data_IF_009230047879
#
_entry.id   IF_009230047879
#
_cell.length_a   1.000
_cell.length_b   1.000
_cell.length_c   1.000
_cell.angle_alpha   90.00
_cell.angle_beta   90.00
_cell.angle_gamma   90.00
#
_symmetry.space_group_name_H-M   'P 1'
#
loop_
_entity.id
_entity.type
_entity.pdbx_description
1 polymer ?
#
# COMPACT_ATOMS: atom_id res chain seq x y z
N UNK A 1 16.94 -7.08 -0.05
CA UNK A 1 16.53 -6.76 -1.18
C UNK A 1 14.84 -7.54 -1.45
N UNK A 2 13.84 -7.12 -1.84
CA UNK A 2 12.71 -7.46 -1.69
C UNK A 2 11.99 -7.45 -2.85
N UNK A 3 11.79 -8.47 -3.90
CA UNK A 3 10.79 -8.10 -5.17
C UNK A 3 9.08 -8.56 -4.61
N UNK A 4 8.35 -7.20 -5.43
CA UNK A 4 7.13 -6.78 -4.87
C UNK A 4 6.61 -7.02 -6.20
N UNK A 5 5.34 -8.28 -6.51
CA UNK A 5 4.67 -8.19 -7.70
C UNK A 5 3.21 -7.91 -6.93
N UNK A 6 2.83 -6.74 -8.10
CA UNK A 6 1.55 -6.14 -7.87
C UNK A 6 0.99 -6.29 -9.38
N UNK A 7 1.52 -7.09 -10.23
CA UNK A 7 0.39 -7.53 -11.55
C UNK A 7 -0.71 -8.03 -11.37
N UNK A 8 -1.36 -8.48 -10.21
CA UNK A 8 -2.57 -8.86 -10.08
C UNK A 8 -3.70 -7.95 -9.24
N UNK A 9 -2.77 -7.05 -8.88
CA UNK A 9 -3.45 -5.89 -7.60
C UNK A 9 -3.69 -4.79 -8.11
N UNK A 10 -4.73 -3.99 -8.85
CA UNK A 10 -4.60 -3.03 -9.36
C UNK A 10 -4.69 -1.88 -8.28
N UNK A 11 -5.53 -2.00 -7.16
CA UNK A 11 -5.89 -1.47 -6.37
C UNK A 11 -4.50 -0.88 -5.47
N UNK A 12 -3.24 -1.63 -5.58
CA UNK A 12 -2.25 -1.34 -5.26
C UNK A 12 -1.74 -0.36 -6.11
N UNK A 13 -1.14 -0.61 -7.44
CA UNK A 13 -1.09 -0.47 -8.09
C UNK A 13 -1.43 1.35 -8.38
N UNK A 14 -2.98 1.49 -8.12
CA UNK A 14 -3.55 2.36 -8.26
C UNK A 14 -2.77 3.53 -6.97
N UNK A 15 -2.85 2.85 -6.08
CA UNK A 15 -2.93 3.91 -4.56
C UNK A 15 -1.74 4.71 -5.02
N UNK A 16 -0.38 3.45 -5.35
CA UNK A 16 1.41 3.63 -5.44
C UNK A 16 1.18 4.95 -6.66
N UNK A 17 0.37 4.97 -8.00
CA UNK A 17 0.34 6.10 -8.64
C UNK A 17 0.09 7.48 -7.77
N UNK A 18 -1.46 7.39 -7.21
CA UNK A 18 -1.66 8.78 -6.73
C UNK A 18 -0.59 8.86 -5.75
N UNK A 19 -0.16 8.01 -4.52
CA UNK A 19 1.02 8.56 -3.62
C UNK A 19 1.99 9.16 -4.38
N UNK A 20 2.61 8.79 -5.54
CA UNK A 20 3.10 9.40 -6.53
C UNK A 20 3.62 10.56 -7.52
N UNK A 21 2.08 10.71 -7.30
CA UNK A 21 1.37 12.37 -8.01
C UNK A 21 1.70 13.07 -6.97
N UNK A 22 0.83 12.74 -5.32
CA UNK A 22 0.42 13.31 -4.42
C UNK A 22 2.00 14.02 -3.93
N UNK A 23 2.82 13.21 -4.10
CA UNK A 23 4.44 13.79 -2.87
C UNK A 23 5.27 13.99 -4.00
N UNK A 24 5.02 13.90 -5.38
CA UNK A 24 6.10 14.39 -6.76
C UNK A 24 7.67 12.35 -6.08
N UNK A 25 6.83 11.93 -6.11
CA UNK A 25 7.82 10.25 -5.22
C UNK A 25 8.04 9.43 -6.94
N UNK A 26 9.22 8.91 -6.77
CA UNK A 26 9.20 7.76 -7.58
C UNK A 26 8.62 6.29 -7.03
N UNK A 27 8.53 5.54 -7.65
CA UNK A 27 7.70 4.30 -7.14
C UNK A 27 8.02 3.73 -5.97
N UNK A 28 9.54 3.96 -5.87
CA UNK A 28 10.33 3.33 -4.19
C UNK A 28 9.70 4.09 -3.54
N UNK A 29 9.79 5.67 -3.55
CA UNK A 29 10.00 6.12 -2.38
C UNK A 29 8.20 6.29 -2.25
N UNK A 30 7.22 6.12 -3.07
CA UNK A 30 6.04 6.35 -2.65
C UNK A 30 5.37 5.19 -1.97
N UNK A 31 6.45 4.05 -2.29
CA UNK A 31 6.20 2.50 -1.17
C UNK A 31 6.59 2.89 -0.06
N UNK A 32 7.64 3.31 0.06
CA UNK A 32 8.70 3.47 1.16
C UNK A 32 7.96 4.41 2.20
N UNK A 33 7.18 5.73 1.35
CA UNK A 33 6.47 6.89 1.83
C UNK A 33 4.95 6.14 2.99
N UNK A 34 4.27 5.18 2.00
CA UNK A 34 3.70 4.67 3.00
C UNK A 34 4.09 3.49 4.26
N UNK A 35 5.03 3.74 4.00
CA UNK A 35 5.39 2.37 5.19
C UNK A 35 5.94 3.22 6.29
N UNK A 36 5.72 3.65 7.21
CA UNK A 36 5.34 4.37 8.48
C UNK A 36 4.73 4.14 9.57
N UNK A 37 5.29 4.31 11.03
CA UNK A 37 4.60 4.13 12.61
C UNK A 37 3.36 4.35 12.07
N UNK A 38 2.76 5.87 11.95
CA UNK A 38 1.58 5.72 11.70
C UNK A 38 0.61 5.39 11.25
N UNK A 39 0.83 4.92 10.16
CA UNK A 39 0.03 3.85 8.91
C UNK A 39 0.02 2.29 10.23
N UNK A 40 1.07 1.94 10.13
CA UNK A 40 1.47 0.80 11.08
C UNK A 40 0.53 0.96 12.08
N UNK A 41 0.04 1.70 12.94
CA UNK A 41 -0.79 2.11 14.15
C UNK A 41 -2.01 1.84 13.75
N UNK A 42 -2.22 2.67 12.93
CA UNK A 42 -3.97 2.45 12.16
C UNK A 42 -4.27 1.31 11.77
N UNK A 43 -3.43 0.46 11.20
CA UNK A 43 -3.66 -1.33 10.72
C UNK A 43 -4.15 -1.83 11.46
N UNK A 44 -3.31 -1.59 12.56
CA UNK A 44 -3.41 -2.45 14.08
C UNK A 44 -4.70 -2.34 14.74
N UNK A 45 -4.82 -0.88 14.75
CA UNK A 45 -5.79 -0.40 15.60
C UNK A 45 -7.35 -0.78 15.26
N UNK A 46 -7.45 -0.22 14.04
CA UNK A 46 -8.95 -0.68 13.02
C UNK A 46 -9.08 -1.69 12.66
N UNK A 47 -8.20 -2.53 12.44
CA UNK A 47 -8.38 -3.97 12.57
C UNK A 47 -9.48 -4.73 10.82
N UNK A 48 -9.34 -3.83 10.09
CA UNK A 48 -10.56 -3.26 8.88
C UNK A 48 -9.43 -3.85 7.37
N UNK A 49 -8.05 -3.72 7.52
CA UNK A 49 -7.18 -3.37 6.29
C UNK A 49 -7.74 -4.29 4.92
N UNK A 50 -8.17 -5.63 5.34
CA UNK A 50 -8.56 -6.76 4.58
C UNK A 50 -9.89 -5.64 3.79
N UNK A 51 -11.12 -5.38 4.72
CA UNK A 51 -12.31 -4.83 4.14
C UNK A 51 -11.99 -3.90 3.25
N UNK A 52 -11.23 -2.43 3.84
CA UNK A 52 -10.98 -1.78 3.08
C UNK A 52 -9.82 -1.69 1.71
N UNK A 53 -9.00 -2.39 1.58
CA UNK A 53 -8.49 -3.05 0.51
C UNK A 53 -9.39 -3.31 -0.34
N UNK A 54 -10.23 -4.59 0.15
CA UNK A 54 -11.41 -5.05 -1.15
C UNK A 54 -12.78 -3.81 -1.70
N UNK A 55 -12.27 -2.44 -0.68
CA UNK A 55 -13.64 -1.32 -1.04
C UNK A 55 -12.96 -0.69 -2.02
N UNK A 56 -11.83 -0.15 -1.82
CA UNK A 56 -10.73 0.70 -2.49
C UNK A 56 -11.15 1.05 -4.18
N UNK A 57 -11.69 1.87 -4.68
CA UNK A 57 -12.74 2.21 -5.75
C UNK A 57 -13.76 1.68 -5.45
N UNK A 58 -14.66 1.10 -5.06
CA UNK A 58 -15.88 0.29 -5.28
C UNK A 58 -16.90 1.55 -5.19
N UNK A 59 -16.95 2.69 -4.73
CA UNK A 59 -17.55 4.29 -4.86
C UNK A 59 -17.80 4.50 -6.08
N UNK A 60 -16.70 4.26 -6.97
CA UNK A 60 -16.96 4.85 -8.12
C UNK A 60 -16.93 3.78 -9.34
N UNK A 61 -18.20 3.63 -9.93
CA UNK A 61 -18.44 2.00 -11.33
C UNK A 61 -17.45 2.66 -12.53
N UNK A 62 -17.20 4.02 -12.71
CA UNK A 62 -16.44 4.52 -13.86
C UNK A 62 -15.03 4.65 -13.27
N UNK A 63 -14.46 4.50 -12.13
CA UNK A 63 -13.16 3.97 -12.16
C UNK A 63 -12.38 3.94 -12.65
N UNK A 64 -11.52 4.71 -13.74
CA UNK A 64 -10.48 4.13 -14.53
C UNK A 64 -8.99 3.75 -13.54
N UNK A 65 -8.26 2.56 -13.21
CA UNK A 65 -7.42 2.41 -12.88
C UNK A 65 -5.83 2.88 -12.62
N UNK A 66 -5.36 3.94 -12.65
CA UNK A 66 -4.18 4.12 -12.86
C UNK A 66 -2.74 3.32 -12.55
N UNK A 67 -2.38 2.16 -13.65
CA UNK A 67 -1.15 1.24 -13.24
C UNK A 67 -0.10 1.79 -13.52
N UNK A 68 0.89 0.94 -12.95
CA UNK A 68 2.60 1.16 -12.77
C UNK A 68 2.87 0.79 -14.23
N UNK A 69 3.87 0.90 -15.23
CA UNK A 69 4.27 1.25 -16.16
C UNK A 69 5.05 -0.65 -15.76
N UNK A 70 5.73 -0.69 -14.71
CA UNK A 70 6.36 -2.05 -14.05
C UNK A 70 5.82 -2.08 -12.72
N UNK A 71 4.86 -3.52 -12.49
CA UNK A 71 4.37 -3.61 -11.56
C UNK A 71 5.15 -4.55 -10.64
N UNK A 72 6.18 -4.63 -11.33
CA UNK A 72 7.19 -5.79 -10.42
C UNK A 72 8.49 -4.90 -10.23
N UNK A 73 8.06 -4.72 -8.48
CA UNK A 73 9.41 -3.42 -7.99
C UNK A 73 10.38 -4.20 -6.86
N UNK A 74 11.80 -4.25 -7.47
CA UNK A 74 12.81 -4.63 -6.69
C UNK A 74 13.09 -3.34 -5.69
N UNK A 75 12.73 -3.97 -4.44
CA UNK A 75 13.67 -2.42 -3.30
C UNK A 75 13.97 -3.29 -2.26
N UNK A 76 14.88 -2.34 -1.12
CA UNK A 76 15.86 -2.71 -0.51
C UNK A 76 14.82 -1.65 0.68
N UNK A 77 14.54 -2.23 1.95
CA UNK A 77 13.86 -1.81 2.81
C UNK A 77 14.75 -1.58 3.84
N UNK A 78 14.77 -0.32 4.27
CA UNK A 78 15.63 -0.48 5.87
C UNK A 78 14.79 -1.19 6.93
N UNK A 79 15.41 -1.57 8.17
CA UNK A 79 15.47 -2.63 9.22
C UNK A 79 14.33 -2.12 9.64
N UNK A 80 13.95 -0.64 9.92
CA UNK A 80 12.36 -0.27 10.68
C UNK A 80 11.12 -0.56 9.73
N UNK A 81 11.13 -0.55 8.47
CA UNK A 81 10.59 -0.25 7.60
C UNK A 81 10.30 -2.20 7.19
N UNK A 82 10.91 -3.06 7.06
CA UNK A 82 11.19 -4.53 7.16
C UNK A 82 10.88 -5.06 8.64
N UNK A 83 10.94 -4.43 10.19
CA UNK A 83 10.10 -4.66 11.11
C UNK A 83 8.67 -4.60 10.84
N UNK A 84 8.53 -3.54 10.50
CA UNK A 84 7.14 -2.66 10.57
C UNK A 84 5.77 -3.72 9.59
N UNK A 85 6.41 -4.13 8.20
CA UNK A 85 5.97 -4.95 7.03
C UNK A 85 6.09 -6.93 8.14
N UNK A 86 6.68 -6.80 8.41
CA UNK A 86 7.28 -8.42 9.16
C UNK A 86 5.87 -8.25 10.32
N UNK A 87 5.68 -7.13 10.91
CA UNK A 87 4.59 -7.53 12.08
C UNK A 87 3.07 -7.70 11.30
N UNK A 88 2.55 -7.08 10.65
CA UNK A 88 1.31 -7.14 9.60
C UNK A 88 1.86 -8.43 9.45
N UNK A 89 2.53 -8.84 8.67
CA UNK A 89 2.44 -10.00 7.78
C UNK A 89 2.31 -11.10 9.00
N UNK A 90 2.69 -10.93 10.07
CA UNK A 90 2.48 -12.23 10.98
C UNK A 90 1.92 -12.24 11.71
N UNK A 91 0.88 -10.64 12.14
CA UNK A 91 -0.48 -10.48 12.91
C UNK A 91 -1.54 -10.55 11.99
N UNK A 92 -1.48 -10.35 10.59
CA UNK A 92 -2.81 -10.39 9.87
C UNK A 92 -2.59 -11.51 8.76
N UNK A 93 -1.75 -12.28 8.90
CA UNK A 93 -1.25 -13.47 7.95
C UNK A 93 -1.58 -13.60 6.63
N UNK A 94 -1.23 -12.48 6.53
CA UNK A 94 -0.78 -12.27 4.83
C UNK A 94 0.53 -12.31 4.31
N UNK A 95 0.83 -12.23 3.25
CA UNK A 95 2.08 -12.33 1.85
C UNK A 95 2.74 -10.42 2.63
N UNK A 96 3.84 -10.66 1.97
CA UNK A 96 4.12 -9.51 1.88
C UNK A 96 3.47 -8.07 1.28
N UNK A 97 3.41 -8.43 -0.38
CA UNK A 97 2.14 -7.84 -1.05
C UNK A 97 1.23 -7.05 -0.66
N UNK A 98 0.24 -8.07 0.21
CA UNK A 98 -0.95 -7.80 0.94
C UNK A 98 -0.32 -6.41 1.93
N UNK A 99 0.77 -7.12 2.83
CA UNK A 99 0.85 -6.14 4.11
C UNK A 99 1.34 -4.83 3.93
N UNK A 100 1.92 -4.36 1.93
CA UNK A 100 2.28 -3.51 1.38
C UNK A 100 0.97 -3.03 1.18
N UNK A 101 -0.05 -3.20 0.56
CA UNK A 101 -0.99 -2.99 0.63
C UNK A 101 -1.94 -2.20 1.34
N UNK A 102 -1.92 -2.76 2.51
CA UNK A 102 -2.45 -2.11 4.15
C UNK A 102 -2.23 -0.81 4.13
N UNK A 103 -0.69 -0.72 4.00
CA UNK A 103 -0.08 0.68 4.49
C UNK A 103 -0.37 1.80 3.38
N UNK A 104 -0.80 0.65 1.61
CA UNK A 104 -1.64 1.93 1.00
C UNK A 104 -2.34 2.65 1.78
N UNK A 105 -3.36 1.97 1.49
CA UNK A 105 -4.61 1.77 1.74
C UNK A 105 -4.96 2.96 3.10
N UNK A 106 -4.28 2.61 3.90
CA UNK A 106 -4.35 3.62 5.13
C UNK A 106 -3.86 4.88 4.72
N UNK A 107 -2.78 4.79 3.74
CA UNK A 107 -1.94 5.76 3.04
C UNK A 107 -3.30 6.92 2.73
N UNK A 108 -4.57 6.26 1.58
CA UNK A 108 -5.24 7.03 1.01
C UNK A 108 -6.12 7.40 2.05
N UNK A 109 -6.57 6.87 3.40
CA UNK A 109 -7.48 7.83 4.13
C UNK A 109 -6.64 9.30 4.64
N UNK A 110 -5.28 8.79 5.09
CA UNK A 110 -4.23 10.03 5.30
C UNK A 110 -4.22 11.38 4.87
N UNK A 111 -4.36 10.80 3.26
CA UNK A 111 -4.15 11.79 2.15
C UNK A 111 -5.66 12.50 2.14
N UNK A 112 -6.68 11.85 2.52
CA UNK A 112 -7.98 12.44 2.40
C UNK A 112 -8.99 11.75 1.00
N UNK A 113 -8.33 10.52 1.04
CA UNK A 113 -8.75 9.85 -0.02
C UNK A 113 -10.08 8.94 0.27
N UNK A 114 -11.30 8.88 0.22
CA UNK A 114 -12.33 7.99 0.75
C UNK A 114 -12.07 6.42 0.23
N UNK A 115 -11.82 5.72 1.45
CA UNK A 115 -12.18 3.91 1.40
C UNK A 115 -13.25 3.55 1.49
#
# INVERSE_FOLDING_TARGET
>A
MTNLNFSDNLAAQDMIKIVMKEKDLSVKAAIEFSINHDMHKEIIEKKYGSIALNLWGHGDAEREWDVLDEPIIDIEFDELREDLINDITKKEKVDIETAVSYFLIFTMDYLGYHI
#
